data_IF_939970146161
#
_entry.id   IF_939970146161
#
_cell.length_a   1.000
_cell.length_b   1.000
_cell.length_c   1.000
_cell.angle_alpha   90.00
_cell.angle_beta   90.00
_cell.angle_gamma   90.00
#
_symmetry.space_group_name_H-M   'P 1'
#
loop_
_entity.id
_entity.type
_entity.pdbx_description
1 polymer ?
#
# COMPACT_ATOMS: atom_id res chain seq x y z
N UNK A 1 -17.75 -16.88 -8.68
CA UNK A 1 -18.40 -16.22 -7.82
C UNK A 1 -17.33 -16.41 -6.73
N UNK A 2 -17.03 -14.49 -6.25
CA UNK A 2 -16.25 -14.80 -4.87
C UNK A 2 -16.51 -15.81 -3.54
N UNK A 3 -16.02 -16.67 -3.51
CA UNK A 3 -16.14 -17.46 -1.88
C UNK A 3 -16.21 -16.61 -0.69
N UNK A 4 -17.41 -15.71 -0.46
CA UNK A 4 -17.22 -14.94 0.87
C UNK A 4 -16.79 -15.29 2.20
N UNK A 5 -17.36 -16.90 2.40
CA UNK A 5 -16.74 -17.39 3.30
C UNK A 5 -15.44 -17.82 3.89
N UNK A 6 -14.64 -18.17 2.73
CA UNK A 6 -13.66 -17.80 2.55
C UNK A 6 -12.64 -16.64 2.80
N UNK A 7 -13.15 -15.79 2.30
CA UNK A 7 -12.91 -14.46 2.87
C UNK A 7 -13.16 -13.78 3.97
N UNK A 8 -14.01 -14.07 4.86
CA UNK A 8 -14.83 -13.88 6.26
C UNK A 8 -13.89 -14.92 7.18
N UNK A 9 -13.53 -15.86 6.61
CA UNK A 9 -12.23 -17.13 7.13
C UNK A 9 -11.17 -16.18 7.34
N UNK A 10 -10.44 -15.74 6.41
CA UNK A 10 -8.73 -15.22 6.30
C UNK A 10 -8.83 -13.68 7.12
N UNK A 11 -9.99 -13.03 7.31
CA UNK A 11 -10.08 -11.73 7.65
C UNK A 11 -10.00 -11.83 8.86
N UNK A 12 -11.06 -13.11 9.92
CA UNK A 12 -10.71 -13.34 11.16
C UNK A 12 -9.92 -13.63 11.39
N UNK A 13 -8.78 -14.29 10.60
CA UNK A 13 -7.64 -15.02 11.10
C UNK A 13 -6.36 -13.81 11.34
N UNK A 14 -6.56 -12.51 9.99
CA UNK A 14 -6.02 -11.49 10.27
C UNK A 14 -6.01 -10.71 11.22
N UNK A 15 -7.41 -10.38 11.77
CA UNK A 15 -7.98 -9.67 13.23
C UNK A 15 -7.45 -10.92 14.37
N UNK A 16 -6.90 -12.16 14.34
CA UNK A 16 -6.11 -12.70 15.66
C UNK A 16 -5.05 -12.66 15.36
N UNK A 17 -4.24 -12.68 13.89
CA UNK A 17 -2.75 -12.27 14.05
C UNK A 17 -2.30 -10.89 14.65
N UNK A 18 -3.42 -9.49 14.37
CA UNK A 18 -3.28 -8.32 14.59
C UNK A 18 -3.31 -8.10 16.28
N UNK A 19 -4.06 -9.10 16.89
CA UNK A 19 -5.10 -9.39 18.00
C UNK A 19 -3.48 -9.85 19.06
N UNK A 20 -2.84 -10.39 18.48
CA UNK A 20 -1.78 -11.29 19.08
C UNK A 20 -0.82 -10.30 20.04
N UNK A 21 -0.97 -10.69 21.43
CA UNK A 21 0.28 -9.65 22.06
C UNK A 21 2.19 -10.08 22.15
N UNK A 22 2.30 -10.88 21.33
CA UNK A 22 3.41 -10.48 20.89
C UNK A 22 3.62 -10.11 19.40
N UNK A 23 2.35 -9.58 18.37
CA UNK A 23 3.02 -8.67 17.57
C UNK A 23 2.88 -7.17 18.27
N UNK A 24 4.16 -6.77 18.74
CA UNK A 24 4.19 -6.04 19.35
C UNK A 24 4.23 -4.31 18.43
N UNK A 25 4.80 -4.61 17.25
CA UNK A 25 4.82 -3.95 15.91
C UNK A 25 3.24 -3.90 14.96
N UNK A 26 2.01 -4.40 15.54
CA UNK A 26 1.15 -3.96 15.06
C UNK A 26 0.59 -4.85 13.10
N UNK A 27 1.95 -5.28 13.22
CA UNK A 27 1.91 -5.68 11.57
C UNK A 27 0.72 -6.65 10.99
N UNK A 28 0.55 -6.71 10.05
CA UNK A 28 -0.68 -7.56 9.35
C UNK A 28 0.83 -8.09 8.04
N UNK A 29 0.56 -9.43 8.27
CA UNK A 29 2.04 -10.38 7.53
C UNK A 29 1.65 -10.02 6.19
N UNK A 30 3.03 -10.07 4.97
CA UNK A 30 2.83 -10.57 3.68
C UNK A 30 1.78 -11.92 3.91
N UNK A 31 2.29 -12.95 4.30
CA UNK A 31 1.70 -14.21 4.06
C UNK A 31 0.14 -14.16 4.35
N UNK A 32 -0.34 -13.58 5.36
CA UNK A 32 -1.91 -13.16 5.98
C UNK A 32 -2.60 -12.44 4.51
N UNK A 33 -1.69 -10.82 4.55
CA UNK A 33 -2.19 -10.76 3.02
C UNK A 33 -2.65 -11.18 1.63
N UNK A 34 -1.79 -11.61 1.47
CA UNK A 34 -1.87 -12.63 0.14
C UNK A 34 -2.64 -13.89 0.79
N UNK A 35 -3.08 -14.30 1.89
CA UNK A 35 -4.23 -15.23 1.99
C UNK A 35 -5.57 -14.40 1.47
N UNK A 36 -5.78 -13.32 2.59
CA UNK A 36 -7.01 -12.51 2.05
C UNK A 36 -6.90 -12.52 0.49
N UNK A 37 -5.90 -11.91 -0.28
CA UNK A 37 -5.64 -11.53 -2.00
C UNK A 37 -6.48 -12.70 -2.40
N UNK A 38 -5.77 -13.49 -2.42
CA UNK A 38 -6.56 -15.22 -2.54
C UNK A 38 -7.72 -15.41 -2.78
N UNK A 39 -8.62 -15.18 -1.53
CA UNK A 39 -9.47 -15.53 -0.70
C UNK A 39 -10.86 -14.70 -1.57
N UNK A 40 -10.09 -13.27 -2.33
CA UNK A 40 -10.64 -12.09 -2.72
C UNK A 40 -10.92 -12.57 -4.41
N UNK A 41 -10.33 -13.35 -4.92
CA UNK A 41 -10.28 -13.58 -6.37
C UNK A 41 -11.60 -14.13 -6.52
N UNK A 42 -12.21 -13.72 -7.70
CA UNK A 42 -13.28 -14.54 -8.24
C UNK A 42 -12.96 -15.31 -9.50
N UNK A 43 -13.21 -16.76 -9.49
CA UNK A 43 -12.00 -18.01 -10.08
C UNK A 43 -13.28 -17.83 -11.36
N UNK A 44 -13.85 -17.11 -11.58
CA UNK A 44 -15.00 -17.20 -13.37
C UNK A 44 -14.69 -15.95 -13.76
N UNK A 45 -13.73 -14.74 -12.98
CA UNK A 45 -13.71 -13.15 -13.39
C UNK A 45 -12.67 -12.69 -13.05
N UNK A 46 -11.68 -12.67 -14.05
CA UNK A 46 -10.11 -12.07 -13.51
C UNK A 46 -10.67 -10.74 -14.03
N UNK A 47 -11.55 -9.82 -14.85
CA UNK A 47 -11.60 -8.45 -14.44
C UNK A 47 -12.12 -8.04 -13.19
N UNK A 48 -13.19 -8.81 -12.94
CA UNK A 48 -13.68 -8.07 -11.58
C UNK A 48 -12.65 -8.02 -10.58
N UNK A 49 -11.91 -9.31 -10.42
CA UNK A 49 -11.21 -9.56 -9.46
C UNK A 49 -9.74 -8.81 -9.46
N UNK A 50 -9.47 -8.18 -10.79
CA UNK A 50 -8.70 -6.83 -10.55
C UNK A 50 -9.19 -5.42 -10.27
N UNK A 51 -10.51 -5.26 -10.68
CA UNK A 51 -11.22 -4.12 -10.21
C UNK A 51 -11.30 -4.21 -8.94
N UNK A 52 -11.36 -5.27 -7.75
CA UNK A 52 -11.44 -4.81 -6.87
C UNK A 52 -10.36 -4.54 -6.07
N UNK A 53 -9.21 -5.47 -6.84
CA UNK A 53 -7.48 -5.26 -6.18
C UNK A 53 -7.51 -3.75 -6.41
N UNK A 54 -7.89 -3.11 -7.31
CA UNK A 54 -7.30 -1.61 -7.79
C UNK A 54 -8.16 -0.67 -6.85
N UNK A 55 -9.32 -1.12 -6.80
CA UNK A 55 -10.31 -0.05 -5.91
C UNK A 55 -9.69 -0.41 -4.62
N UNK A 56 -9.08 -1.58 -3.82
CA UNK A 56 -8.88 -1.43 -2.56
C UNK A 56 -7.45 -0.88 -2.49
N UNK A 57 -6.32 -0.79 -3.51
CA UNK A 57 -5.63 0.30 -3.25
C UNK A 57 -5.92 1.72 -3.34
N UNK A 58 -6.74 1.90 -4.60
CA UNK A 58 -7.28 3.31 -4.18
C UNK A 58 -7.66 4.08 -3.27
N UNK A 59 -8.66 2.85 -2.43
CA UNK A 59 -9.00 3.13 -0.89
C UNK A 59 -8.11 3.37 0.01
N UNK A 60 -6.86 2.46 -0.05
CA UNK A 60 -6.00 3.02 1.32
C UNK A 60 -5.04 3.48 0.65
N UNK A 61 -4.72 4.18 -0.45
CA UNK A 61 -4.19 5.81 -0.56
C UNK A 61 -4.86 6.80 -0.18
N UNK A 62 -6.33 7.06 -0.94
CA UNK A 62 -7.05 7.83 0.14
C UNK A 62 -7.00 8.12 1.53
N UNK A 63 -7.00 6.54 2.42
CA UNK A 63 -7.00 6.63 3.58
C UNK A 63 -5.96 7.24 4.30
N UNK A 64 -4.98 6.65 3.60
CA UNK A 64 -3.71 7.94 3.62
C UNK A 64 -3.19 9.03 3.37
N UNK A 65 -4.37 9.93 2.42
CA UNK A 65 -3.62 11.02 1.83
C UNK A 65 -3.48 11.96 2.73
N UNK A 66 -3.89 12.23 4.13
CA UNK A 66 -3.50 13.47 5.01
C UNK A 66 -2.05 13.17 5.84
N UNK A 67 -1.62 12.02 5.55
CA UNK A 67 -0.21 12.10 5.93
C UNK A 67 0.53 12.53 4.93
N UNK A 68 -0.04 12.28 3.50
CA UNK A 68 0.67 13.29 2.20
C UNK A 68 0.74 14.78 2.47
N UNK A 69 -0.26 15.42 2.63
CA UNK A 69 -0.56 16.42 2.93
C UNK A 69 0.48 17.48 4.12
N UNK A 70 0.95 16.36 5.23
CA UNK A 70 1.84 16.87 6.36
C UNK A 70 3.01 17.20 5.75
N UNK A 71 3.35 16.52 5.04
CA UNK A 71 4.89 16.24 4.10
C UNK A 71 5.03 17.12 3.08
N UNK A 72 4.03 17.12 1.90
CA UNK A 72 3.81 18.27 1.11
C UNK A 72 2.35 19.04 0.50
N UNK A 73 2.41 19.79 2.00
CA UNK A 73 1.25 20.74 1.79
C UNK A 73 0.80 21.19 0.23
N UNK A 74 -0.83 21.34 -0.62
CA UNK A 74 -0.94 21.21 -1.05
C UNK A 74 -0.87 20.57 -2.60
N UNK A 75 0.36 20.14 -2.69
CA UNK A 75 1.13 18.98 -3.68
C UNK A 75 -0.22 18.07 -4.07
N UNK A 76 -1.08 17.80 -5.02
CA UNK A 76 -2.13 17.26 -5.85
C UNK A 76 -1.39 15.90 -6.69
N UNK A 77 -0.05 15.57 -6.22
CA UNK A 77 0.29 14.56 -7.52
C UNK A 77 -0.08 13.07 -6.77
N UNK A 78 -1.04 12.99 -5.79
CA UNK A 78 -1.30 11.40 -5.16
C UNK A 78 -2.20 11.65 -5.85
N UNK A 79 -3.62 12.69 -5.63
CA UNK A 79 -4.65 12.70 -6.38
C UNK A 79 -4.71 12.50 -8.12
N UNK A 80 -4.05 13.01 -8.36
CA UNK A 80 -3.53 13.01 -9.55
C UNK A 80 -3.22 11.10 -10.03
N UNK A 81 -2.32 10.80 -9.55
CA UNK A 81 -2.10 9.54 -9.72
C UNK A 81 -3.67 8.54 -9.01
N UNK A 82 -4.51 8.97 -8.00
CA UNK A 82 -5.66 8.74 -8.06
C UNK A 82 -6.38 8.36 -9.08
N UNK A 83 -6.87 9.94 -10.28
CA UNK A 83 -7.74 9.56 -10.67
C UNK A 83 -7.03 9.56 -12.48
N UNK A 84 -5.92 9.03 -12.19
CA UNK A 84 -5.12 8.38 -13.69
C UNK A 84 -5.29 6.58 -13.49
N UNK A 85 -5.35 6.26 -12.13
CA UNK A 85 -5.70 4.95 -11.70
C UNK A 85 -7.20 4.32 -11.89
N UNK A 86 -7.81 5.78 -11.92
CA UNK A 86 -9.40 5.30 -11.98
C UNK A 86 -9.69 5.34 -13.96
N UNK A 87 -9.00 6.27 -14.39
CA UNK A 87 -9.46 5.94 -15.49
C UNK A 87 -8.39 4.77 -16.17
N UNK A 88 -7.41 4.86 -15.76
CA UNK A 88 -6.98 3.12 -16.73
C UNK A 88 -8.05 2.29 -16.22
N UNK A 89 -8.29 1.86 -14.69
CA UNK A 89 -9.38 0.36 -14.72
C UNK A 89 -10.67 0.97 -15.09
N UNK A 90 -11.12 2.03 -15.76
CA UNK A 90 -12.63 2.19 -16.27
C UNK A 90 -12.03 2.33 -17.79
N UNK A 91 -10.70 2.14 -18.27
CA UNK A 91 -10.51 2.21 -19.93
C UNK A 91 -10.14 3.83 -20.35
N UNK A 92 -10.60 4.78 -19.86
CA UNK A 92 -10.92 6.41 -20.27
C UNK A 92 -9.31 6.40 -20.72
N UNK A 93 -8.45 5.90 -19.70
CA UNK A 93 -6.81 5.74 -20.57
C UNK A 93 -6.42 4.59 -20.88
N UNK A 94 -5.58 4.20 -22.15
CA UNK A 94 -5.03 3.35 -22.38
C UNK A 94 -3.74 2.85 -22.60
N UNK A 95 -3.01 4.12 -22.69
CA UNK A 95 -1.26 4.44 -22.88
C UNK A 95 -0.56 3.94 -21.12
N UNK A 96 -0.84 2.57 -21.48
CA UNK A 96 -0.02 2.16 -19.95
C UNK A 96 1.11 2.71 -19.83
N UNK A 97 2.20 2.45 -20.60
CA UNK A 97 3.55 2.87 -20.80
C UNK A 97 3.67 4.67 -20.22
N UNK A 98 2.95 5.09 -20.75
CA UNK A 98 3.18 6.77 -20.01
C UNK A 98 2.66 6.54 -19.06
N UNK A 99 1.55 5.66 -18.83
CA UNK A 99 1.18 5.73 -17.41
C UNK A 99 2.06 5.87 -16.34
N UNK A 100 2.58 4.40 -16.77
CA UNK A 100 3.88 3.65 -15.93
C UNK A 100 4.46 4.58 -15.58
N UNK A 101 5.39 5.49 -16.69
CA UNK A 101 6.47 6.50 -16.45
C UNK A 101 5.93 7.50 -15.65
N UNK A 102 4.43 7.64 -15.45
CA UNK A 102 4.19 8.92 -14.62
C UNK A 102 4.16 8.61 -13.33
N UNK A 103 4.58 7.42 -12.99
CA UNK A 103 4.11 6.82 -11.73
C UNK A 103 5.41 6.67 -10.88
N UNK A 104 6.24 6.11 -11.96
CA UNK A 104 7.59 5.65 -11.53
C UNK A 104 8.38 7.63 -11.43
N UNK A 105 8.16 8.30 -12.03
CA UNK A 105 8.74 9.65 -12.38
C UNK A 105 7.68 10.53 -11.30
N UNK A 106 6.59 10.20 -10.42
CA UNK A 106 6.34 10.83 -9.13
C UNK A 106 7.33 10.09 -7.96
N UNK A 107 7.84 8.88 -8.05
CA UNK A 107 8.01 8.25 -6.87
C UNK A 107 9.45 8.90 -6.82
N UNK A 108 10.33 8.85 -8.02
CA UNK A 108 11.20 9.50 -8.13
C UNK A 108 11.74 11.15 -7.76
N UNK A 109 10.52 11.77 -8.33
CA UNK A 109 10.65 13.49 -7.58
C UNK A 109 10.55 13.41 -6.00
N UNK A 110 9.58 12.70 -5.53
CA UNK A 110 9.30 12.52 -4.08
C UNK A 110 10.35 12.01 -3.58
N UNK A 111 11.13 11.08 -3.47
CA UNK A 111 12.53 10.70 -3.35
C UNK A 111 13.53 11.80 -3.44
N UNK A 112 13.85 12.49 -4.41
CA UNK A 112 14.95 13.45 -4.32
C UNK A 112 14.23 14.47 -3.40
N UNK A 113 12.62 15.32 -3.18
CA UNK A 113 12.76 16.07 -2.35
C UNK A 113 12.95 15.64 -0.98
N UNK A 114 12.90 14.25 -0.54
CA UNK A 114 13.01 13.93 1.20
C UNK A 114 14.58 13.90 1.18
N UNK A 115 15.03 13.15 -0.06
CA UNK A 115 16.70 13.69 0.12
C UNK A 115 17.26 15.21 0.16
N UNK A 116 16.29 16.45 -0.33
CA UNK A 116 16.76 17.47 -0.20
C UNK A 116 16.28 17.90 1.50
N UNK A 117 15.83 17.24 1.55
CA UNK A 117 15.38 17.49 3.44
C UNK A 117 16.27 16.76 3.87
N UNK A 118 16.98 16.35 4.09
CA UNK A 118 17.81 15.84 4.52
C UNK A 118 19.13 16.57 5.33
N UNK A 119 19.68 16.98 7.04
CA UNK A 119 19.80 17.41 7.56
C UNK A 119 20.68 16.84 9.18
N UNK A 120 22.02 17.23 9.01
CA UNK A 120 23.07 16.64 9.57
C UNK A 120 22.28 16.68 11.19
N UNK A 121 22.12 15.26 11.98
CA UNK A 121 21.92 14.86 12.99
C UNK A 121 22.85 14.63 14.22
N UNK A 122 24.06 13.95 13.29
CA UNK A 122 25.56 13.89 13.90
C UNK A 122 25.88 13.64 12.50
N UNK A 123 27.73 14.31 13.24
CA UNK A 123 28.74 14.35 12.10
C UNK A 123 28.24 12.79 11.21
N UNK A 124 28.20 13.33 9.76
CA UNK A 124 28.42 12.28 8.93
C UNK A 124 26.91 11.84 8.65
N UNK A 125 25.88 12.16 9.81
CA UNK A 125 24.86 11.29 9.49
C UNK A 125 23.85 12.36 9.05
N UNK A 126 23.39 12.27 8.02
CA UNK A 126 22.20 13.25 7.24
C UNK A 126 21.15 12.14 7.60
N UNK A 127 19.74 13.17 8.35
CA UNK A 127 18.57 12.30 8.51
C UNK A 127 17.40 13.20 7.55
N UNK A 128 16.55 12.65 6.97
CA UNK A 128 15.26 13.25 5.79
C UNK A 128 14.44 13.70 7.16
N UNK A 129 13.30 14.80 7.09
CA UNK A 129 12.40 15.08 7.58
C UNK A 129 11.49 13.91 8.20
N UNK A 130 11.51 13.83 8.90
CA UNK A 130 10.45 12.58 9.11
C UNK A 130 9.30 12.37 8.68
N UNK A 131 8.84 13.48 8.37
CA UNK A 131 7.47 14.24 7.75
C UNK A 131 6.95 13.89 6.19
N UNK A 132 8.03 13.99 5.79
CA UNK A 132 8.28 14.50 4.63
C UNK A 132 8.66 12.42 4.20
N UNK A 133 9.11 11.69 4.89
CA UNK A 133 9.81 10.20 4.85
C UNK A 133 8.56 9.43 4.92
N UNK A 134 7.44 9.94 6.25
CA UNK A 134 6.74 9.00 6.19
C UNK A 134 5.55 9.21 5.01
N UNK A 135 5.78 10.77 4.19
CA UNK A 135 4.61 10.85 2.99
C UNK A 135 5.35 10.44 1.85
N UNK A 136 6.54 10.15 1.71
CA UNK A 136 7.03 8.92 0.67
C UNK A 136 6.45 8.10 0.73
N UNK A 137 6.24 6.82 1.51
CA UNK A 137 5.52 6.12 1.63
C UNK A 137 3.98 6.18 1.33
N UNK A 138 3.57 7.04 0.92
CA UNK A 138 2.14 7.45 0.68
C UNK A 138 2.65 7.90 -1.06
N UNK A 139 3.33 8.06 -1.46
CA UNK A 139 3.63 8.61 -3.22
C UNK A 139 3.99 6.99 -3.70
N UNK A 140 4.75 6.13 -2.87
CA UNK A 140 5.02 4.74 -3.22
C UNK A 140 4.01 3.84 -2.91
N UNK A 141 3.10 4.22 -2.33
CA UNK A 141 2.01 3.64 -2.40
C UNK A 141 0.97 3.73 -3.87
N UNK A 142 0.90 5.12 -4.27
CA UNK A 142 0.18 5.80 -5.21
C UNK A 142 1.12 5.20 -6.33
N UNK A 143 2.44 5.37 -6.29
CA UNK A 143 2.95 5.01 -7.57
C UNK A 143 2.70 3.39 -7.92
N UNK A 144 2.91 2.42 -6.98
CA UNK A 144 2.45 0.82 -6.97
C UNK A 144 1.09 0.58 -7.54
N UNK A 145 -0.05 1.63 -6.92
CA UNK A 145 -1.51 1.13 -7.40
C UNK A 145 -1.36 1.38 -9.09
N UNK A 146 -1.11 2.68 -9.31
CA UNK A 146 -1.01 3.01 -10.81
C UNK A 146 -0.69 2.20 -11.67
N UNK A 147 0.92 1.59 -10.83
CA UNK A 147 1.72 0.62 -12.05
C UNK A 147 1.39 -1.16 -12.00
N UNK A 148 0.10 -1.18 -11.08
CA UNK A 148 -0.52 -2.30 -11.06
C UNK A 148 -1.70 -2.54 -11.66
N UNK A 149 -2.38 -1.13 -12.09
CA UNK A 149 -3.83 -0.65 -12.81
C UNK A 149 -3.23 -1.39 -14.16
N UNK A 150 -1.83 -0.66 -14.16
CA UNK A 150 -1.56 -0.84 -16.17
C UNK A 150 -1.80 -2.36 -16.53
N UNK A 151 -0.88 -3.11 -15.72
CA UNK A 151 -1.08 -4.57 -16.16
C UNK A 151 -1.95 -5.79 -15.95
N UNK A 152 -3.30 -5.13 -15.36
CA UNK A 152 -4.61 -5.92 -15.08
C UNK A 152 -4.29 -7.02 -15.16
N UNK A 153 -3.79 -7.53 -14.09
CA UNK A 153 -3.68 -8.77 -13.29
C UNK A 153 -4.11 -8.80 -12.20
N UNK A 154 -4.90 -9.50 -11.53
CA UNK A 154 -5.22 -9.66 -10.07
C UNK A 154 -4.40 -10.36 -9.55
N UNK A 155 -3.25 -11.26 -9.78
CA UNK A 155 -2.66 -11.36 -9.21
C UNK A 155 -1.19 -11.01 -9.13
N UNK A 156 -0.62 -10.02 -9.75
CA UNK A 156 0.36 -9.44 -9.72
C UNK A 156 1.02 -9.39 -8.39
N UNK A 157 0.36 -8.75 -7.67
CA UNK A 157 0.78 -8.53 -6.33
C UNK A 157 1.14 -9.72 -5.29
N UNK A 158 0.42 -10.98 -5.65
CA UNK A 158 0.62 -12.83 -5.41
C UNK A 158 2.10 -12.77 -5.24
N UNK A 159 2.64 -12.26 -6.39
CA UNK A 159 4.38 -12.63 -6.09
C UNK A 159 4.58 -14.31 -6.11
N UNK A 160 3.47 -15.04 -6.46
CA UNK A 160 3.74 -16.59 -6.78
C UNK A 160 5.14 -17.38 -6.25
N UNK A 161 6.26 -16.82 -7.52
CA UNK A 161 7.50 -17.27 -7.41
C UNK A 161 8.23 -16.85 -6.54
N UNK A 162 7.68 -15.84 -5.46
CA UNK A 162 8.55 -16.01 -4.60
C UNK A 162 7.35 -16.22 -3.24
N UNK A 163 7.07 -17.16 -3.23
CA UNK A 163 6.23 -17.51 -1.76
C UNK A 163 7.09 -18.07 -0.52
N UNK A 164 8.16 -17.67 -0.35
CA UNK A 164 9.03 -18.00 0.21
C UNK A 164 9.64 -16.73 0.94
N UNK A 165 9.24 -15.41 0.18
CA UNK A 165 9.41 -14.11 0.93
C UNK A 165 7.96 -14.12 2.02
N UNK A 166 8.50 -13.94 3.50
CA UNK A 166 7.36 -13.73 4.67
C UNK A 166 7.30 -12.51 4.94
N UNK A 167 8.17 -11.64 4.53
CA UNK A 167 8.79 -10.39 5.31
C UNK A 167 8.64 -9.42 4.57
N UNK A 168 7.96 -8.26 4.62
CA UNK A 168 8.02 -6.99 3.34
C UNK A 168 9.70 -6.46 3.51
N UNK A 169 10.12 -6.40 4.67
CA UNK A 169 11.46 -5.71 4.47
C UNK A 169 12.54 -6.69 3.55
N UNK A 170 12.40 -7.97 3.39
CA UNK A 170 13.10 -8.66 2.55
C UNK A 170 12.63 -8.59 0.67
N UNK A 171 11.70 -7.72 1.04
CA UNK A 171 11.35 -7.07 -0.65
C UNK A 171 11.79 -5.95 -0.95
N UNK A 172 12.55 -5.81 -2.60
CA UNK A 172 12.65 -4.63 -2.84
C UNK A 172 12.03 -3.45 -2.51
N UNK A 173 12.33 -2.24 -2.97
CA UNK A 173 11.24 -1.29 -2.23
C UNK A 173 10.30 -0.57 -3.64
N UNK A 174 10.61 -1.21 -4.71
CA UNK A 174 9.74 -0.86 -6.22
C UNK A 174 9.10 -2.30 -6.06
N UNK A 175 8.71 -2.84 -4.90
CA UNK A 175 7.74 -4.05 -5.32
C UNK A 175 6.75 -4.27 -3.95
N UNK A 176 6.94 -3.37 -2.83
CA UNK A 176 6.12 -3.05 -1.85
C UNK A 176 4.74 -2.97 -2.28
N UNK A 177 3.85 -3.52 -1.43
CA UNK A 177 2.36 -3.45 -1.90
C UNK A 177 1.77 -2.55 -1.59
N UNK A 178 0.80 -1.69 -2.22
CA UNK A 178 0.04 -0.48 -1.25
C UNK A 178 -0.54 -0.58 -0.40
N UNK A 179 -0.80 -1.33 0.17
CA UNK A 179 -1.39 -1.24 1.40
C UNK A 179 -0.60 -1.58 2.45
N UNK A 180 0.42 -2.40 2.10
CA UNK A 180 1.93 -2.21 3.42
C UNK A 180 2.02 -0.53 3.04
N UNK A 181 2.94 -0.32 2.17
CA UNK A 181 3.10 1.56 2.09
C UNK A 181 2.03 2.42 2.87
N UNK A 182 1.00 2.48 2.74
CA UNK A 182 0.24 2.51 3.23
C UNK A 182 0.04 2.95 4.97
N UNK A 183 0.06 1.44 5.59
CA UNK A 183 0.78 1.13 6.77
C UNK A 183 1.60 1.81 7.12
N UNK A 184 2.83 1.90 6.78
CA UNK A 184 3.94 2.34 6.86
C UNK A 184 3.92 3.84 7.06
N UNK A 185 3.20 4.13 6.40
CA UNK A 185 2.81 5.64 6.20
C UNK A 185 1.92 6.38 7.10
N UNK A 186 1.51 5.71 7.51
CA UNK A 186 0.16 5.45 9.04
C UNK A 186 0.94 5.64 10.13
N UNK A 187 1.88 5.02 10.12
CA UNK A 187 2.77 4.45 11.13
C UNK A 187 4.20 5.04 11.48
N UNK A 188 4.22 5.99 9.91
CA UNK A 188 5.42 7.06 9.98
C UNK A 188 6.89 5.85 9.85
N UNK A 189 6.68 4.34 9.47
CA UNK A 189 7.77 3.44 10.33
C UNK A 189 7.48 2.28 8.90
N UNK A 190 8.48 1.73 8.79
CA UNK A 190 8.72 0.26 8.17
C UNK A 190 9.12 -0.96 8.84
N UNK A 191 8.68 -1.75 8.49
CA UNK A 191 8.54 -3.40 9.65
C UNK A 191 9.99 -3.05 10.41
N UNK A 192 11.07 -2.85 9.61
CA UNK A 192 12.37 -3.36 10.58
C UNK A 192 13.18 -1.94 11.23
N UNK A 193 12.04 -0.86 10.89
CA UNK A 193 12.54 0.25 11.79
C UNK A 193 11.90 -0.18 13.49
N UNK A 194 12.93 0.57 14.10
CA UNK A 194 12.82 0.45 15.80
C UNK A 194 11.42 0.54 15.91
N UNK A 195 10.83 -0.06 17.37
CA UNK A 195 9.76 0.29 17.90
C UNK A 195 9.39 1.60 18.28
N UNK A 196 10.55 2.33 19.03
CA UNK A 196 10.57 3.57 19.66
C UNK A 196 9.87 4.69 18.38
N UNK A 197 10.11 4.53 17.13
CA UNK A 197 10.10 5.31 16.15
C UNK A 197 8.58 4.70 15.46
N UNK A 198 8.14 3.93 15.62
CA UNK A 198 6.60 3.21 14.78
C UNK A 198 5.75 4.12 16.06
N UNK A 199 4.38 4.57 15.12
CA UNK A 199 3.23 4.15 15.89
C UNK A 199 2.47 3.73 15.22
N UNK A 200 2.85 2.91 17.17
CA UNK A 200 2.06 1.23 16.45
C UNK A 200 0.53 1.43 16.58
N UNK A 201 -0.23 2.34 17.30
CA UNK A 201 -1.43 2.57 17.18
C UNK A 201 -2.18 2.88 15.91
N UNK A 202 -1.32 4.16 15.23
CA UNK A 202 -1.36 4.42 14.23
C UNK A 202 -1.38 3.21 12.56
N UNK A 203 -0.90 2.60 13.00
CA UNK A 203 -0.37 1.02 12.33
C UNK A 203 -1.39 0.49 12.79
N UNK A 204 -2.05 -0.27 13.91
CA UNK A 204 -3.46 -1.29 13.73
C UNK A 204 -4.71 -0.35 13.39
N UNK A 205 -4.56 0.75 13.39
CA UNK A 205 -6.06 1.74 13.23
C UNK A 205 -6.28 1.69 11.75
N UNK A 206 -4.78 1.47 11.20
CA UNK A 206 -5.24 1.49 9.40
C UNK A 206 -5.89 -0.31 9.28
N UNK A 207 -4.79 -1.30 9.95
CA UNK A 207 -5.09 -3.03 9.25
C UNK A 207 -6.62 -2.50 9.84
N UNK A 208 -6.96 -2.33 11.37
CA UNK A 208 -8.87 -2.30 11.28
C UNK A 208 -9.49 -2.23 10.34
N UNK A 209 -8.70 -0.72 10.11
CA UNK A 209 -9.69 0.08 8.76
C UNK A 209 -9.78 -0.84 7.71
N UNK A 210 -9.23 -1.41 7.28
CA UNK A 210 -8.45 -2.04 5.99
C UNK A 210 -9.11 -3.73 6.47
N UNK A 211 -9.33 -4.16 7.21
CA UNK A 211 -9.74 -5.71 7.52
C UNK A 211 -11.46 -4.93 7.69
N UNK A 212 -12.08 -4.34 8.41
CA UNK A 212 -12.99 -4.02 8.46
C UNK A 212 -14.27 -3.17 7.70
N UNK A 213 -13.23 -2.19 7.15
CA UNK A 213 -14.24 -1.05 6.31
C UNK A 213 -13.83 -1.31 4.62
N UNK A 214 -12.70 -1.09 4.62
CA UNK A 214 -11.90 -1.33 3.05
C UNK A 214 -12.31 -2.50 2.22
N UNK A 215 -11.51 -4.02 2.62
CA UNK A 215 -12.20 -5.10 1.99
C UNK A 215 -13.52 -5.62 2.04
N UNK A 216 -14.30 -4.95 3.14
CA UNK A 216 -16.07 -5.14 2.68
C UNK A 216 -16.31 -4.13 1.66
N UNK A 217 -16.06 -2.75 1.26
CA UNK A 217 -16.56 -2.17 0.80
C UNK A 217 -16.46 -2.13 -0.98
N UNK A 218 -15.12 -2.57 -1.56
CA UNK A 218 -15.26 -3.13 -2.49
C UNK A 218 -15.07 -4.16 -2.78
N UNK A 219 -15.16 -5.32 -1.95
CA UNK A 219 -16.21 -6.71 -2.31
C UNK A 219 -17.35 -6.29 -2.82
N UNK A 220 -18.08 -5.60 -2.38
CA UNK A 220 -19.50 -5.00 -2.02
C UNK A 220 -20.27 -4.27 -3.62
N UNK A 221 -19.22 -3.83 -4.50
CA UNK A 221 -19.45 -3.41 -5.71
C UNK A 221 -19.87 -3.98 -6.96
#
# INVERSE_FOLDING_TARGET
>A
MIDMEAVDREIRAARAELADPGNAKGILSLPTRKRIWRAMLDPDDDEVSYQHRIRLKIACVRHVLPVWYRGFPGDQRVEEMITLTQDLMDRRETDTDQAQEDAESLLVGVIDNVNASATEVEPGLLKPDATKEASSFVADAASMMTISACYRDPDMDLWEEYDDMVDDDEMLPDTLESSYSCASAAAGALNWQPLEQTDVPARRAFWTWYLDKAIPTVLAT
#
